data_IF_832640192800
#
_entry.id   IF_832640192800
#
_cell.length_a   1.000
_cell.length_b   1.000
_cell.length_c   1.000
_cell.angle_alpha   90.00
_cell.angle_beta   90.00
_cell.angle_gamma   90.00
#
_symmetry.space_group_name_H-M   'P 1'
#
loop_
_entity.id
_entity.type
_entity.pdbx_description
1 polymer ?
#
# COMPACT_ATOMS: atom_id res chain seq x y z
N UNK A 1 23.41 -20.49 -3.72
CA UNK A 1 22.09 -21.44 -4.10
C UNK A 1 21.06 -20.50 -3.72
N UNK A 2 20.13 -20.98 -4.37
CA UNK A 2 18.48 -20.52 -4.33
C UNK A 2 18.37 -21.70 -3.20
N UNK A 3 17.32 -21.26 -2.01
CA UNK A 3 16.86 -21.88 -1.18
C UNK A 3 15.90 -22.81 -1.68
N UNK A 4 16.05 -24.46 -1.17
CA UNK A 4 15.45 -25.43 -1.76
C UNK A 4 14.07 -25.57 -0.85
N UNK A 5 13.13 -25.41 -1.24
CA UNK A 5 11.43 -25.34 -0.52
C UNK A 5 11.08 -26.37 0.18
N UNK A 6 11.53 -27.93 -0.74
CA UNK A 6 10.97 -29.14 -0.31
C UNK A 6 12.22 -29.42 1.26
N UNK A 7 13.29 -29.23 1.17
CA UNK A 7 13.90 -29.36 2.47
C UNK A 7 13.80 -28.37 3.71
N UNK A 8 13.43 -27.11 3.39
CA UNK A 8 12.82 -25.91 4.19
C UNK A 8 11.82 -26.49 4.67
N UNK A 9 10.98 -27.11 3.76
CA UNK A 9 9.09 -27.89 4.22
C UNK A 9 9.37 -29.02 5.33
N UNK A 10 10.26 -29.55 5.05
CA UNK A 10 10.47 -31.09 5.84
C UNK A 10 11.29 -30.49 7.51
N UNK A 11 11.99 -29.73 7.25
CA UNK A 11 12.54 -28.92 8.75
C UNK A 11 11.93 -28.17 9.61
N UNK A 12 10.90 -27.60 8.95
CA UNK A 12 9.59 -26.52 9.46
C UNK A 12 8.73 -27.48 9.32
N UNK A 13 8.28 -28.29 9.22
CA UNK A 13 6.90 -29.11 8.87
C UNK A 13 5.91 -28.84 8.08
N UNK A 14 5.91 -27.96 7.87
CA UNK A 14 5.25 -27.19 6.02
C UNK A 14 4.77 -28.59 5.30
N UNK A 15 3.11 -28.26 5.79
CA UNK A 15 2.51 -29.58 4.60
C UNK A 15 2.03 -28.72 3.28
N UNK A 16 1.36 -27.72 3.53
CA UNK A 16 1.19 -26.78 2.46
C UNK A 16 1.63 -25.30 2.24
N UNK A 17 1.98 -24.91 0.55
CA UNK A 17 2.30 -23.85 0.54
C UNK A 17 0.71 -23.16 0.12
N UNK A 18 0.67 -21.63 -0.01
CA UNK A 18 0.46 -20.90 -0.44
C UNK A 18 1.33 -19.88 -1.51
N UNK A 19 0.82 -20.44 -2.71
CA UNK A 19 1.47 -19.87 -3.85
C UNK A 19 0.74 -18.83 -4.54
N UNK A 20 1.16 -17.91 -3.88
CA UNK A 20 0.27 -16.50 -4.15
C UNK A 20 1.13 -15.23 -4.99
N UNK A 21 0.19 -14.46 -5.50
CA UNK A 21 0.08 -13.28 -6.10
C UNK A 21 -0.85 -11.97 -6.15
N UNK A 22 0.01 -10.26 -6.26
CA UNK A 22 -1.02 -9.60 -6.52
C UNK A 22 -1.40 -9.54 -7.91
N UNK A 23 -2.76 -8.98 -8.03
CA UNK A 23 -3.32 -8.70 -9.45
C UNK A 23 -3.54 -6.97 -9.39
N UNK A 24 -4.02 -6.38 -10.23
CA UNK A 24 -3.32 -5.10 -10.37
C UNK A 24 -4.84 -4.27 -9.79
N UNK A 25 -5.69 -5.12 -9.29
CA UNK A 25 -6.55 -3.99 -7.71
C UNK A 25 -6.15 -4.74 -6.23
N UNK A 26 -4.97 -5.11 -6.47
CA UNK A 26 -4.50 -5.40 -4.69
C UNK A 26 -4.74 -6.72 -4.46
N UNK A 27 -5.85 -7.23 -5.13
CA UNK A 27 -6.02 -8.59 -4.77
C UNK A 27 -5.21 -9.90 -4.36
N UNK A 28 -5.60 -10.40 -3.35
CA UNK A 28 -4.26 -11.40 -3.09
C UNK A 28 -4.74 -12.47 -3.52
N UNK A 29 -4.26 -13.54 -4.51
CA UNK A 29 -4.61 -14.86 -5.66
C UNK A 29 -3.80 -15.58 -4.90
N UNK A 30 -4.40 -16.83 -4.71
CA UNK A 30 -3.77 -17.85 -4.24
C UNK A 30 -4.18 -19.47 -4.49
N UNK A 31 -3.02 -20.36 -4.64
CA UNK A 31 -3.38 -21.80 -5.21
C UNK A 31 -2.62 -22.13 -3.86
N UNK A 32 -3.22 -23.41 -3.06
CA UNK A 32 -3.24 -24.28 -1.83
C UNK A 32 -2.41 -25.47 -2.37
N UNK A 33 -0.96 -25.61 -2.44
CA UNK A 33 0.09 -26.76 -3.08
C UNK A 33 0.33 -27.65 -2.02
N UNK A 34 0.52 -28.89 -2.14
CA UNK A 34 0.95 -29.66 -0.95
C UNK A 34 2.69 -29.95 -1.04
N UNK A 35 3.14 -29.97 -0.15
CA UNK A 35 4.69 -30.50 -0.02
C UNK A 35 4.97 -31.48 -1.16
N UNK A 36 4.43 -32.11 -1.24
CA UNK A 36 4.88 -33.22 -2.17
C UNK A 36 5.32 -32.56 -3.76
N UNK A 37 4.33 -32.03 -3.92
CA UNK A 37 4.55 -31.23 -5.20
C UNK A 37 5.66 -29.97 -5.70
N UNK A 38 5.69 -29.22 -4.57
CA UNK A 38 6.23 -28.18 -4.19
C UNK A 38 7.78 -27.69 -5.04
N UNK A 39 8.54 -29.09 -5.18
CA UNK A 39 9.70 -28.62 -6.22
C UNK A 39 9.36 -28.91 -7.82
N UNK A 40 8.15 -29.11 -8.34
CA UNK A 40 8.17 -28.87 -9.24
C UNK A 40 7.22 -27.59 -9.36
N UNK A 41 6.38 -27.18 -8.63
CA UNK A 41 6.00 -25.40 -8.33
C UNK A 41 7.22 -24.40 -8.44
N UNK A 42 8.31 -24.98 -7.36
CA UNK A 42 9.79 -24.19 -7.66
C UNK A 42 10.22 -23.94 -8.54
N UNK A 43 10.16 -24.59 -9.66
CA UNK A 43 10.95 -24.92 -11.27
C UNK A 43 9.80 -24.48 -12.06
N UNK A 44 8.77 -24.77 -11.96
CA UNK A 44 7.84 -24.57 -13.40
C UNK A 44 6.49 -23.73 -12.96
N UNK A 45 6.10 -23.32 -11.68
CA UNK A 45 5.67 -22.47 -11.40
C UNK A 45 4.08 -23.18 -11.24
N UNK A 46 2.72 -22.77 -10.03
CA UNK A 46 1.66 -22.90 -10.23
C UNK A 46 0.90 -22.43 -11.11
N UNK A 47 0.01 -23.57 -11.89
CA UNK A 47 -0.82 -22.18 -13.00
C UNK A 47 -1.71 -21.46 -12.65
N UNK A 48 -2.09 -20.61 -13.58
CA UNK A 48 -3.37 -19.27 -13.18
C UNK A 48 -3.69 -19.11 -14.57
N UNK A 49 -5.14 -18.89 -14.74
CA UNK A 49 -5.78 -18.23 -15.79
C UNK A 49 -6.10 -16.85 -15.58
N UNK A 50 -5.28 -16.30 -16.37
CA UNK A 50 -4.76 -14.70 -16.26
C UNK A 50 -6.09 -14.26 -16.18
N UNK A 51 -7.02 -14.56 -16.99
CA UNK A 51 -8.33 -13.95 -17.37
C UNK A 51 -9.58 -14.00 -16.20
N UNK A 52 -9.41 -15.00 -14.94
CA UNK A 52 -9.89 -14.70 -13.81
C UNK A 52 -9.40 -14.11 -12.39
N UNK A 53 -8.19 -13.18 -12.82
CA UNK A 53 -7.80 -11.92 -12.11
C UNK A 53 -7.79 -11.12 -12.88
N UNK A 54 -7.69 -9.70 -12.13
CA UNK A 54 -7.61 -8.58 -12.93
C UNK A 54 -6.23 -8.06 -13.08
N UNK A 55 -5.70 -8.75 -14.60
CA UNK A 55 -4.67 -8.33 -15.08
C UNK A 55 -4.83 -8.10 -16.60
N UNK A 56 -6.00 -8.01 -17.21
CA UNK A 56 -6.37 -7.44 -18.50
C UNK A 56 -6.03 -8.69 -19.31
N UNK A 57 -6.10 -9.80 -19.54
CA UNK A 57 -6.62 -11.20 -20.28
C UNK A 57 -7.75 -11.20 -20.42
N UNK A 58 -8.00 -12.42 -21.69
CA UNK A 58 -9.41 -12.99 -22.20
C UNK A 58 -8.63 -14.44 -22.19
N UNK A 59 -10.02 -14.90 -21.97
CA UNK A 59 -10.03 -16.62 -21.98
C UNK A 59 -9.21 -17.17 -22.97
N UNK A 60 -8.88 -16.37 -24.10
CA UNK A 60 -8.21 -16.74 -25.11
C UNK A 60 -6.50 -17.19 -24.49
N UNK A 61 -6.56 -16.14 -23.69
CA UNK A 61 -4.60 -15.78 -23.15
C UNK A 61 -4.43 -17.15 -22.79
N UNK A 62 -3.12 -17.31 -22.94
CA UNK A 62 -2.21 -19.10 -22.38
C UNK A 62 -1.87 -18.34 -20.58
N UNK A 63 -2.38 -20.08 -20.05
CA UNK A 63 -2.29 -19.46 -18.57
C UNK A 63 -0.36 -19.12 -18.20
N UNK A 64 -1.12 -18.72 -17.07
CA UNK A 64 0.05 -17.66 -16.34
C UNK A 64 0.64 -18.58 -15.34
N UNK A 65 2.04 -18.73 -14.87
CA UNK A 65 2.77 -19.45 -14.19
C UNK A 65 3.10 -18.68 -13.04
N UNK A 66 2.61 -19.02 -11.60
CA UNK A 66 3.53 -18.24 -10.43
C UNK A 66 4.88 -18.56 -10.01
N UNK A 67 5.32 -18.34 -10.54
CA UNK A 67 7.17 -18.85 -9.66
C UNK A 67 7.26 -18.40 -8.69
N UNK A 68 7.15 -19.41 -7.55
CA UNK A 68 7.08 -18.94 -5.85
C UNK A 68 9.09 -18.15 -5.68
N UNK A 69 9.05 -17.26 -5.15
CA UNK A 69 10.35 -16.87 -4.34
C UNK A 69 10.87 -16.73 -3.31
N UNK A 70 11.51 -17.76 -2.85
CA UNK A 70 11.89 -18.80 -1.74
C UNK A 70 12.35 -17.95 -0.91
N UNK A 71 12.26 -16.53 -0.93
CA UNK A 71 12.52 -15.47 0.10
C UNK A 71 12.16 -15.09 0.73
N UNK A 72 11.02 -14.95 0.31
CA UNK A 72 9.67 -14.65 0.57
C UNK A 72 8.68 -15.67 1.34
N UNK A 73 9.41 -16.65 1.67
CA UNK A 73 8.64 -17.78 2.61
C UNK A 73 8.44 -17.48 4.15
N UNK A 74 6.73 -16.97 4.79
CA UNK A 74 6.88 -16.95 5.74
C UNK A 74 5.85 -18.18 6.02
N UNK A 75 5.74 -18.96 7.24
CA UNK A 75 5.70 -19.99 7.91
C UNK A 75 4.56 -19.22 8.79
N UNK A 76 2.88 -19.88 8.27
CA UNK A 76 2.02 -18.93 9.25
C UNK A 76 2.04 -19.06 10.54
N UNK A 77 2.16 -18.28 11.60
CA UNK A 77 2.36 -17.91 12.95
C UNK A 77 0.68 -18.81 13.65
N UNK A 78 0.15 -18.58 12.92
CA UNK A 78 -1.03 -19.22 13.63
C UNK A 78 -1.22 -20.60 13.02
N UNK A 79 -0.83 -21.50 11.92
CA UNK A 79 -1.07 -22.22 11.77
C UNK A 79 0.31 -22.68 10.89
N UNK A 80 1.26 -23.33 11.39
CA UNK A 80 2.08 -24.17 11.57
C UNK A 80 2.68 -24.98 10.28
N UNK A 81 1.59 -25.54 9.34
CA UNK A 81 1.30 -26.70 8.55
C UNK A 81 1.21 -26.14 7.18
N UNK A 82 1.14 -24.35 7.10
CA UNK A 82 1.11 -23.73 6.22
C UNK A 82 2.19 -22.31 5.89
N UNK A 83 2.95 -22.62 4.63
CA UNK A 83 3.96 -21.63 4.25
C UNK A 83 3.52 -20.63 2.93
N UNK A 84 3.36 -19.36 3.00
CA UNK A 84 3.15 -18.43 2.54
C UNK A 84 4.25 -18.14 1.50
N UNK A 85 4.01 -17.63 -0.07
CA UNK A 85 5.16 -17.16 -0.89
C UNK A 85 4.70 -16.54 -1.99
N UNK A 86 5.14 -14.72 -1.84
CA UNK A 86 4.77 -14.37 -3.19
C UNK A 86 5.63 -15.23 -4.08
N UNK A 87 5.13 -14.98 -5.89
CA UNK A 87 5.68 -15.18 -6.65
C UNK A 87 5.77 -14.25 -7.48
N UNK A 88 6.35 -14.48 -8.67
CA UNK A 88 6.25 -13.94 -10.10
C UNK A 88 5.64 -14.23 -10.96
N UNK A 89 5.06 -13.84 -11.57
CA UNK A 89 4.50 -14.42 -12.96
C UNK A 89 5.46 -14.16 -13.93
N UNK A 90 4.83 -15.67 -15.02
CA UNK A 90 5.39 -15.70 -15.89
C UNK A 90 4.52 -16.18 -17.20
N UNK A 91 4.67 -15.72 -18.16
CA UNK A 91 3.41 -16.69 -19.69
C UNK A 91 4.56 -16.56 -20.86
N UNK A 92 4.35 -17.89 -21.02
CA UNK A 92 5.06 -18.15 -22.40
C UNK A 92 6.58 -18.08 -22.08
N UNK A 93 7.49 -18.05 -21.20
CA UNK A 93 8.73 -18.30 -20.87
C UNK A 93 9.08 -16.84 -20.83
N UNK A 94 8.26 -15.68 -20.19
CA UNK A 94 8.64 -14.41 -20.16
C UNK A 94 7.62 -13.76 -19.06
N UNK A 95 8.50 -12.99 -18.22
CA UNK A 95 7.86 -12.39 -17.09
C UNK A 95 6.67 -11.16 -17.53
N UNK A 96 5.53 -11.67 -16.58
CA UNK A 96 4.06 -10.88 -16.71
C UNK A 96 4.50 -9.16 -16.56
N UNK A 97 4.82 -8.58 -17.71
CA UNK A 97 5.59 -7.09 -17.51
C UNK A 97 4.44 -5.83 -16.65
N UNK A 98 2.94 -6.73 -16.51
CA UNK A 98 2.02 -5.63 -16.01
C UNK A 98 1.86 -6.68 -14.49
N UNK A 99 2.22 -7.42 -13.90
CA UNK A 99 2.15 -8.14 -12.98
C UNK A 99 2.99 -7.24 -12.00
N UNK A 100 2.18 -6.58 -10.95
CA UNK A 100 2.75 -5.30 -9.92
C UNK A 100 4.08 -5.82 -9.28
N UNK A 101 4.27 -6.91 -8.82
CA UNK A 101 5.25 -7.22 -8.57
C UNK A 101 6.77 -7.58 -8.87
N UNK A 102 6.58 -7.85 -10.28
CA UNK A 102 7.78 -7.53 -11.67
C UNK A 102 7.51 -5.97 -11.91
N UNK A 103 6.68 -5.08 -11.72
CA UNK A 103 6.45 -4.12 -11.84
C UNK A 103 7.37 -3.15 -10.76
N UNK A 104 7.34 -3.66 -9.63
CA UNK A 104 8.17 -3.47 -8.86
C UNK A 104 9.76 -3.68 -9.10
N UNK A 105 10.02 -5.04 -9.21
CA UNK A 105 11.47 -5.22 -9.31
C UNK A 105 12.17 -4.46 -10.44
N UNK A 106 11.15 -4.29 -11.33
CA UNK A 106 11.59 -3.89 -12.45
C UNK A 106 12.28 -2.42 -12.37
N UNK A 107 11.72 -1.90 -11.51
CA UNK A 107 12.05 -0.05 -11.16
C UNK A 107 13.34 -0.26 -10.15
N UNK A 108 13.47 -1.59 -9.11
CA UNK A 108 14.47 -1.89 -7.88
C UNK A 108 15.98 -2.00 -9.00
N UNK A 109 15.88 -3.02 -9.96
CA UNK A 109 16.77 -3.11 -10.84
C UNK A 109 17.24 -1.84 -11.61
N UNK A 110 16.54 -0.54 -12.12
CA UNK A 110 17.18 0.23 -12.29
C UNK A 110 17.68 1.22 -11.16
N UNK A 111 16.94 1.43 -10.27
CA UNK A 111 18.02 1.41 -8.72
C UNK A 111 19.37 0.82 -8.72
N UNK A 112 19.16 -0.60 -8.34
CA UNK A 112 20.28 -1.41 -8.29
C UNK A 112 21.55 -1.10 -8.99
N UNK A 113 21.41 -0.31 -10.33
CA UNK A 113 22.31 -0.43 -11.74
C UNK A 113 22.99 0.88 -11.14
N UNK A 114 22.46 1.57 -10.46
CA UNK A 114 23.30 2.56 -9.47
C UNK A 114 24.23 2.90 -8.03
N UNK A 115 24.12 1.29 -7.66
CA UNK A 115 24.47 0.56 -6.27
C UNK A 115 23.58 1.15 -5.20
N UNK A 116 22.27 1.56 -5.41
CA UNK A 116 21.10 1.98 -4.59
C UNK A 116 19.94 1.11 -4.34
N UNK A 117 19.79 1.11 -2.91
CA UNK A 117 18.64 0.37 -2.72
C UNK A 117 17.69 1.42 -1.96
N UNK A 118 16.23 1.43 -2.22
CA UNK A 118 15.22 1.96 -1.57
C UNK A 118 14.77 1.03 -0.56
N UNK A 119 14.74 1.66 0.62
CA UNK A 119 14.11 0.82 2.14
C UNK A 119 12.81 1.83 2.06
N UNK A 120 11.68 0.89 2.79
CA UNK A 120 10.52 1.78 3.00
C UNK A 120 9.91 1.03 3.74
N UNK A 121 8.80 1.89 4.93
CA UNK A 121 8.23 1.42 6.14
C UNK A 121 6.59 1.63 5.92
N UNK A 122 5.62 1.01 6.54
CA UNK A 122 4.07 1.46 5.75
C UNK A 122 3.62 1.94 7.27
N UNK A 123 2.74 2.25 7.20
CA UNK A 123 1.83 2.55 8.27
C UNK A 123 0.20 2.61 7.68
N UNK A 124 0.09 0.86 7.92
CA UNK A 124 -0.89 0.79 7.24
C UNK A 124 -2.41 0.53 8.27
N UNK A 125 -3.42 1.65 8.30
CA UNK A 125 -4.50 1.92 9.12
C UNK A 125 -5.57 0.85 8.53
N UNK A 126 -6.73 0.32 9.74
CA UNK A 126 -7.41 -0.66 9.59
C UNK A 126 -8.68 -0.11 10.71
N UNK A 127 -9.59 -0.34 10.27
CA UNK A 127 -10.89 -0.43 10.90
C UNK A 127 -11.10 -1.63 11.54
N UNK A 128 -11.31 -2.18 12.93
CA UNK A 128 -11.86 -3.53 13.62
C UNK A 128 -13.49 -3.43 13.26
N UNK A 129 -14.28 -4.12 12.36
CA UNK A 129 -15.73 -3.90 12.37
C UNK A 129 -16.32 -4.89 12.86
N UNK A 130 -17.52 -5.07 13.17
CA UNK A 130 -18.24 -6.13 12.96
C UNK A 130 -19.04 -7.01 11.95
N UNK A 131 -18.98 -8.39 12.09
CA UNK A 131 -18.79 -9.15 11.23
C UNK A 131 -19.58 -8.99 10.10
N UNK A 132 -20.81 -8.58 10.08
CA UNK A 132 -21.80 -8.38 9.04
C UNK A 132 -20.85 -6.76 8.56
N UNK A 133 -19.89 -6.28 8.86
CA UNK A 133 -19.33 -5.17 8.12
C UNK A 133 -20.23 -3.47 8.41
N UNK A 134 -21.29 -3.76 9.44
CA UNK A 134 -22.07 -2.40 9.11
C UNK A 134 -21.54 -1.93 10.27
N UNK A 135 -20.99 -1.63 11.73
CA UNK A 135 -20.58 -0.95 12.74
C UNK A 135 -19.29 -1.47 13.21
N UNK A 136 -18.37 -0.18 13.63
CA UNK A 136 -17.28 -0.66 14.15
C UNK A 136 -17.51 -1.59 15.49
N UNK A 137 -16.22 -2.37 15.62
CA UNK A 137 -16.49 -3.79 16.23
C UNK A 137 -16.66 -3.38 18.44
N UNK A 138 -16.46 -2.28 18.68
CA UNK A 138 -16.30 -2.00 20.18
C UNK A 138 -17.49 -0.65 20.10
N UNK A 139 -18.79 -1.23 20.47
CA UNK A 139 -19.94 0.49 20.58
C UNK A 139 -19.57 1.01 21.60
N UNK A 140 -18.50 0.93 22.72
CA UNK A 140 -18.20 1.30 23.88
C UNK A 140 -17.07 2.48 23.51
N UNK A 141 -16.71 2.53 21.97
CA UNK A 141 -15.43 3.22 21.49
C UNK A 141 -16.13 4.77 21.24
N UNK A 142 -16.18 5.55 21.68
CA UNK A 142 -17.12 6.73 22.02
C UNK A 142 -16.10 8.26 22.36
N UNK A 143 -15.40 8.37 22.17
CA UNK A 143 -14.26 9.38 22.62
C UNK A 143 -14.62 10.19 21.23
N UNK A 144 -14.29 11.51 21.27
CA UNK A 144 -14.44 12.39 20.53
C UNK A 144 -13.03 12.40 19.69
N UNK A 145 -12.30 12.63 20.53
CA UNK A 145 -10.89 12.53 20.04
C UNK A 145 -10.10 10.67 20.67
N UNK A 146 -10.36 10.13 19.92
CA UNK A 146 -10.14 8.56 20.07
C UNK A 146 -8.93 8.10 20.34
N UNK A 147 -7.90 9.15 19.36
CA UNK A 147 -6.23 8.63 19.19
C UNK A 147 -5.38 8.60 20.85
N UNK A 148 -4.96 7.00 20.69
CA UNK A 148 -4.18 7.01 21.77
C UNK A 148 -4.98 6.57 22.76
N UNK A 149 -6.37 6.25 23.00
CA UNK A 149 -7.41 5.84 24.22
C UNK A 149 -6.63 4.07 24.21
N UNK A 150 -6.11 4.48 26.06
CA UNK A 150 -5.90 3.46 26.40
C UNK A 150 -6.97 2.50 26.58
N UNK A 151 -8.10 2.47 27.14
CA UNK A 151 -9.26 1.78 27.35
C UNK A 151 -9.66 0.97 25.87
N UNK A 152 -9.89 1.92 24.98
CA UNK A 152 -10.21 1.23 23.34
C UNK A 152 -9.10 0.34 23.00
N UNK A 153 -7.90 0.59 23.36
CA UNK A 153 -6.82 -0.26 23.05
C UNK A 153 -7.14 -1.77 23.52
N UNK A 154 -7.75 -1.40 24.94
CA UNK A 154 -7.43 -2.86 26.26
C UNK A 154 -8.48 -3.54 25.57
N UNK A 155 -9.28 -3.10 25.56
CA UNK A 155 -10.65 -3.54 25.02
C UNK A 155 -10.54 -4.54 24.18
N UNK A 156 -9.83 -4.60 23.13
CA UNK A 156 -9.50 -5.44 21.86
C UNK A 156 -7.55 -5.98 21.79
N UNK A 157 -7.47 -6.51 23.07
CA UNK A 157 -5.59 -6.30 23.66
C UNK A 157 -5.59 -8.24 23.03
N UNK A 158 -6.47 -8.97 23.01
CA UNK A 158 -6.05 -10.19 22.88
C UNK A 158 -6.06 -9.98 21.44
N UNK A 159 -6.79 -9.12 20.73
CA UNK A 159 -7.09 -9.79 19.18
C UNK A 159 -5.29 -8.86 18.62
N UNK A 160 -5.17 -7.87 19.29
CA UNK A 160 -3.99 -7.04 18.84
C UNK A 160 -2.80 -7.68 19.58
N UNK A 161 -2.62 -8.16 20.87
CA UNK A 161 -1.57 -9.38 21.13
C UNK A 161 -0.97 -10.35 19.65
N UNK A 162 -2.31 -10.67 19.61
CA UNK A 162 -2.45 -12.30 18.97
C UNK A 162 -1.82 -12.01 17.32
N UNK A 163 -1.78 -10.42 16.64
CA UNK A 163 -1.49 -9.93 15.65
C UNK A 163 0.39 -9.54 16.22
N UNK A 164 0.49 -8.75 17.24
CA UNK A 164 1.76 -8.37 17.37
C UNK A 164 2.40 -9.82 17.36
N UNK A 165 2.60 -10.53 18.39
CA UNK A 165 2.95 -12.02 18.35
C UNK A 165 3.60 -12.72 17.14
N UNK A 166 2.28 -12.46 16.12
CA UNK A 166 3.18 -13.72 14.66
C UNK A 166 3.51 -12.49 14.46
N UNK A 167 3.77 -11.16 14.32
CA UNK A 167 5.18 -9.95 13.79
C UNK A 167 6.49 -10.00 14.35
N UNK A 168 6.31 -10.32 15.92
CA UNK A 168 7.35 -10.68 16.65
C UNK A 168 8.04 -12.55 16.01
N UNK A 169 6.97 -13.54 16.57
CA UNK A 169 7.50 -14.53 15.62
C UNK A 169 8.35 -14.29 14.22
N UNK A 170 8.02 -13.92 12.95
CA UNK A 170 8.01 -13.66 11.94
C UNK A 170 9.22 -12.73 11.73
N UNK A 171 9.82 -11.84 13.63
CA UNK A 171 11.46 -11.16 13.30
C UNK A 171 10.66 -9.70 12.14
N UNK A 172 9.33 -9.48 12.50
CA UNK A 172 9.27 -8.26 11.78
C UNK A 172 9.99 -6.85 12.87
N UNK A 173 10.10 -7.19 14.07
CA UNK A 173 10.50 -5.93 14.98
C UNK A 173 9.31 -5.25 14.98
N UNK A 174 7.95 -5.52 15.32
CA UNK A 174 7.06 -4.99 15.69
C UNK A 174 7.15 -4.10 17.19
N UNK A 175 6.94 -2.69 17.07
CA UNK A 175 7.54 -1.52 18.07
C UNK A 175 6.41 -0.80 18.93
N UNK A 176 5.34 -0.48 17.73
CA UNK A 176 4.34 0.56 18.38
C UNK A 176 3.13 0.35 17.61
N UNK A 177 2.00 -0.11 18.36
CA UNK A 177 0.67 -0.57 17.87
C UNK A 177 -0.61 0.77 18.87
N UNK A 178 -1.09 0.99 18.47
CA UNK A 178 -2.52 2.23 18.90
C UNK A 178 -3.42 2.08 18.10
N UNK A 179 -4.36 2.74 18.89
CA UNK A 179 -5.48 2.85 18.70
C UNK A 179 -5.79 4.56 17.72
N UNK A 180 -6.05 4.62 16.90
CA UNK A 180 -6.02 5.58 15.75
C UNK A 180 -7.23 6.83 16.23
N UNK A 181 -7.30 7.57 15.05
CA UNK A 181 -8.06 8.60 14.83
C UNK A 181 -9.52 8.87 14.92
N UNK A 182 -10.04 7.43 14.36
CA UNK A 182 -11.21 7.35 14.40
C UNK A 182 -11.28 5.75 15.05
N UNK A 183 -12.87 6.27 16.09
CA UNK A 183 -13.24 5.04 16.78
C UNK A 183 -13.13 3.44 16.05
N UNK A 184 -12.40 2.38 16.79
CA UNK A 184 -12.73 1.32 16.04
C UNK A 184 -11.24 1.47 15.22
N UNK A 185 -10.69 2.46 14.79
CA UNK A 185 -9.49 2.40 14.00
C UNK A 185 -8.08 1.90 14.85
N UNK A 186 -7.13 0.98 14.56
CA UNK A 186 -5.83 0.81 14.76
C UNK A 186 -5.20 0.73 13.51
N UNK A 187 -3.55 1.14 14.28
CA UNK A 187 -2.32 0.85 13.61
C UNK A 187 -1.38 0.15 14.33
N UNK A 188 -0.38 -0.65 13.36
CA UNK A 188 0.76 -1.08 14.40
C UNK A 188 1.96 -0.67 13.32
N UNK A 189 3.31 -0.80 13.54
CA UNK A 189 4.30 -0.51 13.08
C UNK A 189 5.04 -1.47 13.29
N UNK A 190 5.94 -1.43 12.20
CA UNK A 190 7.01 -2.31 12.15
C UNK A 190 8.29 -1.74 11.60
N UNK A 191 9.51 -2.65 11.66
CA UNK A 191 10.86 -1.93 11.30
C UNK A 191 10.90 -2.13 9.84
N UNK A 192 11.38 -1.27 9.24
CA UNK A 192 11.21 -0.84 7.91
C UNK A 192 12.48 -1.81 7.23
N UNK A 193 12.27 -2.31 6.12
CA UNK A 193 13.25 -3.35 5.39
C UNK A 193 13.22 -2.94 3.67
N UNK A 194 13.99 -3.40 2.88
CA UNK A 194 14.38 -2.88 1.85
C UNK A 194 12.58 -3.18 0.68
N UNK A 195 12.14 -1.92 -0.03
CA UNK A 195 10.87 -1.85 -0.43
C UNK A 195 10.34 -3.22 -0.91
N UNK A 196 10.76 -4.18 -1.65
CA UNK A 196 10.39 -5.70 -1.82
C UNK A 196 9.66 -6.71 -0.61
N UNK A 197 10.79 -6.25 0.33
CA UNK A 197 10.52 -6.82 1.65
C UNK A 197 9.23 -6.33 2.18
N UNK A 198 8.89 -5.14 2.16
CA UNK A 198 8.72 -4.44 2.36
C UNK A 198 7.09 -4.64 2.10
N UNK A 199 6.87 -4.50 0.80
CA UNK A 199 5.80 -4.65 -0.10
C UNK A 199 4.92 -6.33 0.18
N UNK A 200 6.24 -7.48 0.27
CA UNK A 200 5.88 -8.78 0.46
C UNK A 200 5.08 -8.66 1.93
N UNK A 201 5.81 -7.78 2.47
CA UNK A 201 5.40 -8.22 4.21
C UNK A 201 3.82 -7.11 4.23
N UNK A 202 3.89 -5.86 3.62
CA UNK A 202 2.46 -5.25 3.43
C UNK A 202 1.41 -6.28 3.24
N UNK A 203 1.74 -6.87 1.82
CA UNK A 203 0.67 -8.17 1.17
C UNK A 203 0.43 -8.63 2.27
N UNK A 204 1.33 -9.58 2.95
CA UNK A 204 0.89 -11.00 4.01
C UNK A 204 0.32 -9.79 5.27
N UNK A 205 0.46 -8.91 5.43
CA UNK A 205 0.51 -7.99 7.09
C UNK A 205 -1.47 -8.07 6.55
N UNK A 206 -2.28 -7.48 5.86
CA UNK A 206 -3.61 -7.33 5.41
C UNK A 206 -4.47 -8.81 5.43
N UNK A 207 -3.14 -9.76 4.58
CA UNK A 207 -3.84 -10.92 4.94
C UNK A 207 -3.94 -11.31 6.63
N UNK A 208 -2.82 -11.41 7.18
CA UNK A 208 -2.96 -11.66 9.03
C UNK A 208 -3.86 -11.07 9.34
N UNK A 209 -3.95 -9.82 9.12
CA UNK A 209 -4.81 -9.09 10.00
C UNK A 209 -6.80 -9.32 9.70
N UNK A 210 -7.08 -9.86 8.82
CA UNK A 210 -7.99 -10.43 8.29
C UNK A 210 -8.07 -11.44 8.89
N UNK A 211 -7.58 -12.32 8.52
CA UNK A 211 -7.55 -14.00 8.98
C UNK A 211 -7.75 -14.05 10.60
N UNK A 212 -6.61 -12.95 11.22
CA UNK A 212 -6.88 -13.24 13.14
C UNK A 212 -8.03 -12.44 13.21
N UNK A 213 -8.60 -11.55 12.98
CA UNK A 213 -10.15 -10.82 12.92
C UNK A 213 -11.17 -11.48 12.99
N UNK A 214 -11.47 -12.63 12.01
CA UNK A 214 -12.32 -13.34 11.78
C UNK A 214 -12.40 -14.62 12.97
N UNK A 215 -10.66 -14.67 13.08
CA UNK A 215 -11.10 -15.98 13.72
C UNK A 215 -11.51 -15.35 15.60
N UNK A 216 -11.30 -14.05 15.60
CA UNK A 216 -11.76 -13.27 16.95
C UNK A 216 -13.40 -12.98 16.75
N UNK A 217 -14.40 -13.14 15.13
CA UNK A 217 -15.55 -12.77 15.45
C UNK A 217 -15.71 -12.24 14.70
N UNK A 218 -14.55 -10.91 14.22
CA UNK A 218 -14.74 -9.83 13.85
C UNK A 218 -14.55 -9.62 12.22
N UNK A 219 -14.44 -8.35 11.78
CA UNK A 219 -13.91 -8.52 10.52
C UNK A 219 -13.02 -7.02 10.34
N UNK A 220 -11.57 -7.13 9.43
CA UNK A 220 -11.10 -5.93 9.22
C UNK A 220 -10.82 -5.61 8.17
N UNK A 221 -10.93 -4.37 7.97
CA UNK A 221 -11.22 -3.57 6.50
C UNK A 221 -10.18 -2.37 6.25
N UNK A 222 -9.25 -2.04 5.18
CA UNK A 222 -8.86 -1.42 4.64
C UNK A 222 -9.20 -0.36 3.92
N UNK A 223 -10.39 -0.01 3.70
CA UNK A 223 -11.34 0.26 3.21
C UNK A 223 -11.45 2.19 3.43
N UNK A 224 -10.57 3.13 2.61
CA UNK A 224 -10.28 4.06 2.85
C UNK A 224 -11.12 5.09 3.32
N UNK A 225 -12.23 4.89 3.45
CA UNK A 225 -13.51 5.77 3.95
C UNK A 225 -14.58 4.74 4.54
N UNK A 226 -14.34 4.11 5.59
CA UNK A 226 -15.28 2.83 5.72
C UNK A 226 -16.92 3.55 6.74
N UNK A 227 -16.49 4.74 7.05
CA UNK A 227 -17.48 5.07 8.07
C UNK A 227 -17.86 6.87 7.23
N UNK A 228 -18.51 7.29 7.31
CA UNK A 228 -19.08 8.99 6.65
C UNK A 228 -18.38 9.97 7.95
N UNK A 229 -18.74 9.84 9.41
CA UNK A 229 -18.35 10.69 10.71
C UNK A 229 -17.01 10.22 10.92
N UNK A 230 -16.24 9.55 10.70
CA UNK A 230 -15.29 8.53 11.46
C UNK A 230 -14.14 9.16 10.08
N UNK A 231 -12.32 9.48 10.43
CA UNK A 231 -11.59 9.54 9.64
C UNK A 231 -11.03 8.36 8.60
N UNK A 232 -11.03 8.53 7.61
CA UNK A 232 -10.68 7.03 6.92
C UNK A 232 -8.97 6.61 7.00
N UNK A 233 -9.12 5.65 6.01
CA UNK A 233 -7.75 4.83 6.21
C UNK A 233 -6.64 5.14 5.67
N UNK A 234 -5.32 5.77 6.29
CA UNK A 234 -4.23 5.80 5.73
C UNK A 234 -3.40 4.97 5.61
N UNK A 235 -2.30 4.93 4.39
CA UNK A 235 -1.16 3.92 4.48
C UNK A 235 -0.28 4.80 4.00
N UNK A 236 0.60 5.61 4.75
CA UNK A 236 1.64 6.33 4.98
C UNK A 236 2.89 5.71 4.65
N UNK A 237 3.49 6.21 3.70
CA UNK A 237 5.07 5.31 3.45
C UNK A 237 6.63 6.23 3.50
N UNK A 238 7.27 5.58 4.79
CA UNK A 238 8.50 6.26 5.32
C UNK A 238 9.40 5.80 3.79
N UNK A 239 10.07 6.63 3.37
CA UNK A 239 11.07 6.33 2.52
C UNK A 239 12.35 6.94 2.24
N UNK A 240 13.50 5.86 2.04
CA UNK A 240 15.28 6.57 2.27
C UNK A 240 15.56 5.46 1.20
N UNK A 241 16.71 6.11 1.23
CA UNK A 241 17.57 5.55 -0.14
C UNK A 241 18.84 5.46 0.27
N UNK A 242 19.66 4.18 0.20
CA UNK A 242 21.15 3.56 0.68
C UNK A 242 21.77 3.25 -0.29
N UNK A 243 23.21 2.96 0.37
CA UNK A 243 24.33 2.45 -0.26
C UNK A 243 24.58 1.51 0.93
N UNK A 244 24.62 0.11 0.42
CA UNK A 244 24.70 -0.21 1.64
C UNK A 244 24.80 0.15 2.73
N UNK A 245 25.40 0.17 4.03
CA UNK A 245 25.08 0.85 5.10
C UNK A 245 24.12 1.87 5.27
N UNK A 246 25.14 2.92 4.13
CA UNK A 246 24.80 4.33 4.54
C UNK A 246 23.55 5.21 3.82
N UNK A 247 23.14 5.47 4.85
CA UNK A 247 22.08 6.24 4.13
C UNK A 247 21.70 7.73 3.02
N UNK A 248 22.28 7.22 1.99
CA UNK A 248 21.99 8.72 1.13
C UNK A 248 21.34 9.93 1.15
N UNK A 249 19.79 9.49 1.34
CA UNK A 249 19.11 10.75 2.35
C UNK A 249 19.83 11.73 2.73
N UNK A 250 20.64 11.62 3.92
CA UNK A 250 20.75 12.01 5.41
C UNK A 250 21.86 13.41 5.25
N UNK A 251 21.32 14.55 5.12
CA UNK A 251 22.40 15.55 4.94
C UNK A 251 22.09 16.24 6.58
N UNK A 252 23.03 16.02 8.12
CA UNK A 252 22.65 16.91 9.16
C UNK A 252 22.76 18.15 8.62
N UNK A 253 24.03 18.66 7.98
CA UNK A 253 24.13 20.11 7.52
C UNK A 253 22.57 20.95 7.11
N UNK A 254 21.64 20.19 6.39
CA UNK A 254 20.68 20.80 6.25
C UNK A 254 19.37 21.05 6.83
N UNK A 255 18.63 22.02 6.84
CA UNK A 255 17.63 22.58 8.09
C UNK A 255 16.90 21.59 7.91
N UNK A 256 16.35 20.63 6.95
CA UNK A 256 15.72 19.04 7.21
C UNK A 256 16.18 18.02 7.26
N UNK A 257 17.45 17.71 7.26
CA UNK A 257 18.31 16.83 7.40
C UNK A 257 18.20 15.93 5.98
N UNK A 258 17.90 16.58 5.11
CA UNK A 258 17.92 15.78 3.70
C UNK A 258 18.87 16.26 2.69
N UNK A 259 19.52 15.23 2.28
CA UNK A 259 20.41 15.20 1.33
C UNK A 259 19.69 16.21 -0.11
N UNK A 260 20.78 16.91 -1.04
CA UNK A 260 20.58 17.19 -2.69
C UNK A 260 19.82 16.21 -3.19
N UNK A 261 20.33 14.63 -2.98
CA UNK A 261 19.93 13.34 -3.71
C UNK A 261 18.22 12.96 -3.11
N UNK A 262 18.01 13.27 -1.63
CA UNK A 262 16.60 12.97 -1.24
C UNK A 262 15.32 14.48 -1.72
N UNK A 263 16.09 15.38 -2.11
CA UNK A 263 15.14 16.69 -2.05
C UNK A 263 15.47 16.60 -3.89
N UNK A 264 15.68 15.90 -4.71
CA UNK A 264 15.59 15.42 -6.06
C UNK A 264 14.81 14.04 -5.96
N UNK A 265 15.35 13.16 -5.17
CA UNK A 265 14.22 11.64 -5.38
C UNK A 265 12.31 12.68 -4.86
N UNK A 266 12.04 12.88 -3.95
CA UNK A 266 11.14 14.01 -3.44
C UNK A 266 10.59 14.98 -4.45
N UNK A 267 11.28 15.88 -5.23
CA UNK A 267 10.63 16.67 -6.24
C UNK A 267 10.17 15.61 -7.67
N UNK A 268 10.65 14.81 -7.69
CA UNK A 268 10.09 13.57 -8.48
C UNK A 268 9.24 12.94 -8.27
N UNK A 269 8.84 12.90 -7.03
CA UNK A 269 7.19 12.23 -5.90
C UNK A 269 6.34 13.33 -6.56
N UNK A 270 6.75 14.68 -5.64
CA UNK A 270 5.69 15.70 -6.01
C UNK A 270 5.66 16.19 -7.60
N UNK A 271 6.26 16.32 -8.84
CA UNK A 271 6.44 16.40 -9.58
C UNK A 271 4.96 15.27 -10.03
N UNK A 272 5.06 14.22 -9.95
CA UNK A 272 4.25 12.92 -10.70
C UNK A 272 2.93 12.98 -9.79
N UNK A 273 2.69 13.27 -8.36
CA UNK A 273 1.46 13.70 -7.57
C UNK A 273 0.43 13.00 -8.01
N UNK A 274 0.03 14.30 -8.68
CA UNK A 274 -1.32 13.74 -9.17
C UNK A 274 -1.75 12.75 -10.23
N UNK A 275 -0.17 11.91 -10.94
CA UNK A 275 -0.80 11.09 -11.43
C UNK A 275 -0.44 9.44 -10.95
N UNK A 276 0.30 10.06 -9.87
CA UNK A 276 0.37 8.79 -8.19
C UNK A 276 -0.78 8.40 -8.38
N UNK A 277 -1.76 9.83 -7.63
CA UNK A 277 -3.08 9.20 -6.89
C UNK A 277 -3.54 7.96 -7.89
N UNK A 278 -3.44 7.93 -9.15
CA UNK A 278 -4.51 6.59 -9.43
C UNK A 278 -3.83 5.41 -9.10
N UNK A 279 -2.60 5.17 -8.40
CA UNK A 279 -2.15 4.08 -7.98
C UNK A 279 -2.35 4.25 -6.32
N UNK A 280 -2.44 5.46 -5.81
CA UNK A 280 -2.48 5.52 -4.34
C UNK A 280 -4.01 5.77 -3.57
N UNK A 281 -4.71 6.00 -4.90
CA UNK A 281 -6.23 6.21 -3.73
C UNK A 281 -6.95 5.39 -5.35
N UNK A 282 -6.33 3.99 -5.57
CA UNK A 282 -7.23 3.52 -6.47
C UNK A 282 -9.04 3.35 -6.32
N UNK A 283 -9.48 3.57 -5.74
CA UNK A 283 -10.64 3.34 -5.64
C UNK A 283 -11.75 4.63 -5.62
N UNK A 284 -12.89 4.46 -6.16
CA UNK A 284 -14.04 5.50 -6.06
C UNK A 284 -13.89 5.86 -4.17
N UNK A 285 -14.05 5.37 -3.45
CA UNK A 285 -14.09 5.61 -1.68
C UNK A 285 -12.68 5.67 -1.33
N UNK A 286 -11.97 5.96 -2.17
CA UNK A 286 -9.94 6.68 -1.76
C UNK A 286 -10.60 8.26 -1.70
N UNK A 287 -11.24 9.03 -2.58
CA UNK A 287 -11.66 9.74 -2.64
C UNK A 287 -12.75 10.88 -1.85
N UNK A 288 -13.07 9.73 -0.96
CA UNK A 288 -14.19 10.15 0.16
C UNK A 288 -13.17 10.37 1.15
N UNK A 289 -11.64 9.92 1.33
CA UNK A 289 -10.81 10.31 2.45
C UNK A 289 -10.28 11.55 1.71
N UNK A 290 -9.97 11.74 0.79
CA UNK A 290 -8.93 12.88 0.06
C UNK A 290 -9.91 14.29 0.33
N UNK A 291 -11.15 13.96 -0.11
CA UNK A 291 -12.22 15.12 0.09
C UNK A 291 -12.94 15.45 1.59
N UNK A 292 -12.70 14.37 2.24
CA UNK A 292 -13.31 14.33 3.96
C UNK A 292 -13.07 15.94 4.17
N UNK A 293 -13.98 16.42 5.02
CA UNK A 293 -14.07 17.53 6.09
C UNK A 293 -13.46 16.91 6.89
N UNK A 294 -12.77 18.08 8.34
CA UNK A 294 -12.11 17.67 9.58
C UNK A 294 -13.31 16.59 10.58
N UNK A 295 -13.03 15.94 10.90
CA UNK A 295 -14.08 15.21 11.98
C UNK A 295 -14.05 15.64 13.35
N UNK A 296 -14.37 14.90 14.13
CA UNK A 296 -14.70 15.92 15.60
C UNK A 296 -13.29 15.89 16.45
N UNK A 297 -11.81 14.99 15.92
CA UNK A 297 -10.69 15.19 16.34
C UNK A 297 -10.39 16.88 16.06
N UNK A 298 -10.66 17.08 14.63
CA UNK A 298 -10.44 18.44 14.37
C UNK A 298 -9.50 18.18 13.00
N UNK A 299 -9.02 16.93 12.98
CA UNK A 299 -8.33 16.86 11.38
C UNK A 299 -9.07 15.92 10.25
N UNK A 300 -8.88 16.45 9.34
CA UNK A 300 -9.07 14.92 7.79
C UNK A 300 -8.17 13.91 7.87
N UNK A 301 -7.15 14.05 8.21
CA UNK A 301 -5.74 13.28 8.17
C UNK A 301 -5.21 13.21 6.74
N UNK A 302 -5.97 13.61 5.83
CA UNK A 302 -5.31 13.16 4.35
C UNK A 302 -5.47 14.58 3.72
N UNK A 303 -4.09 14.67 3.00
CA UNK A 303 -3.74 15.80 2.21
C UNK A 303 -4.72 16.33 1.22
N UNK A 304 -5.02 17.75 0.82
CA UNK A 304 -5.55 17.33 -0.30
C UNK A 304 -5.15 18.49 -1.72
N UNK A 305 -3.44 18.82 -1.09
CA UNK A 305 -2.68 20.11 -2.24
C UNK A 305 -1.51 18.94 -2.00
N UNK A 306 -0.81 19.49 -3.49
CA UNK A 306 0.71 18.91 -3.26
C UNK A 306 1.53 19.74 -2.78
N UNK A 307 2.13 19.47 -1.48
CA UNK A 307 3.05 20.29 -0.68
C UNK A 307 4.10 19.29 0.11
N UNK A 308 5.10 19.71 0.49
CA UNK A 308 5.88 19.25 1.88
C UNK A 308 6.32 20.25 2.80
N UNK A 309 6.55 19.45 3.82
CA UNK A 309 7.27 20.47 5.13
C UNK A 309 8.11 19.01 6.25
N UNK A 310 8.60 20.33 6.95
CA UNK A 310 9.45 19.56 8.19
C UNK A 310 8.13 18.61 9.09
N UNK A 311 8.39 18.49 10.22
CA UNK A 311 7.51 17.59 10.81
C UNK A 311 6.09 18.37 11.13
N UNK A 312 5.20 18.32 10.40
CA UNK A 312 3.91 18.92 10.24
C UNK A 312 2.80 17.73 9.22
N UNK A 313 2.25 17.01 9.76
CA UNK A 313 1.29 15.95 9.39
C UNK A 313 0.18 16.67 8.21
N UNK A 314 -0.22 18.23 8.14
CA UNK A 314 -1.07 18.68 7.63
C UNK A 314 -0.70 19.08 6.14
N UNK A 315 0.43 18.68 5.52
CA UNK A 315 1.00 18.29 3.98
C UNK A 315 1.02 16.76 3.76
N UNK A 316 0.89 16.83 2.32
CA UNK A 316 1.01 15.60 1.81
C UNK A 316 2.45 14.76 2.06
N UNK A 317 4.05 15.55 1.88
CA UNK A 317 5.21 15.24 2.10
C UNK A 317 5.84 15.77 3.61
N UNK A 318 5.64 14.86 4.68
CA UNK A 318 6.40 14.86 5.97
C UNK A 318 7.44 14.74 5.84
N UNK A 319 8.87 15.63 6.72
CA UNK A 319 9.87 14.88 6.98
C UNK A 319 10.07 15.00 8.57
N UNK A 320 9.51 14.07 9.25
CA UNK A 320 9.62 13.79 10.46
C UNK A 320 11.21 13.64 11.00
N UNK A 321 11.79 13.17 10.65
CA UNK A 321 13.44 13.09 11.01
C UNK A 321 14.39 13.33 9.78
N UNK A 322 15.38 13.13 9.84
CA UNK A 322 16.56 13.71 9.65
C UNK A 322 17.00 12.23 8.04
N UNK A 323 16.93 12.05 6.90
CA UNK A 323 17.73 11.21 5.95
C UNK A 323 16.12 10.12 6.05
N UNK A 324 15.01 10.10 5.71
CA UNK A 324 13.74 10.62 5.26
C UNK A 324 12.69 11.33 5.32
N UNK A 325 11.91 10.76 4.61
CA UNK A 325 10.48 11.43 4.09
C UNK A 325 9.47 10.48 4.48
N UNK A 326 7.93 10.80 4.77
CA UNK A 326 6.85 10.47 5.12
C UNK A 326 6.00 10.25 3.71
N UNK A 327 5.64 10.17 2.62
CA UNK A 327 4.61 10.30 1.99
C UNK A 327 3.12 9.87 2.97
N UNK A 328 2.13 10.69 2.89
CA UNK A 328 0.89 10.58 3.33
C UNK A 328 -0.04 10.39 2.45
N UNK A 329 -0.21 10.95 1.10
CA UNK A 329 -1.22 10.77 0.54
C UNK A 329 -2.07 8.78 0.03
N UNK A 330 -1.45 8.12 0.48
CA UNK A 330 -1.92 6.62 0.26
C UNK A 330 -3.05 6.43 1.46
N UNK A 331 -3.96 5.28 0.84
CA UNK A 331 -4.95 4.97 1.64
C UNK A 331 -4.44 3.53 1.86
N UNK A 332 -5.51 2.41 2.57
CA UNK A 332 -5.40 1.47 2.81
C UNK A 332 -5.77 0.11 1.59
N UNK A 333 -6.42 0.64 0.79
CA UNK A 333 -6.90 -0.10 -0.64
C UNK A 333 -5.47 0.14 -1.60
N UNK A 334 -4.24 1.21 -1.51
CA UNK A 334 -3.42 0.83 -2.28
C UNK A 334 -2.94 -0.28 -2.68
N UNK A 335 -2.92 -0.67 -3.71
CA UNK A 335 -1.55 -2.37 -4.32
C UNK A 335 -0.32 -2.11 -3.53
N UNK A 336 0.07 -3.00 -2.69
CA UNK A 336 1.64 -2.93 -1.83
C UNK A 336 2.82 -3.01 -2.73
N UNK A 337 2.54 -3.18 -3.99
CA UNK A 337 3.86 -3.64 -4.77
C UNK A 337 3.66 -2.08 -5.73
N UNK A 338 2.03 -1.66 -6.48
CA UNK A 338 2.13 -0.45 -6.79
C UNK A 338 2.45 0.41 -6.32
N UNK A 339 2.51 0.49 -4.45
CA UNK A 339 2.79 1.74 -4.02
C UNK A 339 4.36 2.12 -4.34
N UNK A 340 5.08 0.89 -3.68
CA UNK A 340 6.13 1.39 -3.51
C UNK A 340 6.93 1.15 -5.15
N UNK A 341 6.70 1.07 -6.03
CA UNK A 341 6.98 0.81 -7.38
C UNK A 341 6.79 2.58 -7.98
N UNK A 342 5.73 2.87 -7.64
CA UNK A 342 5.37 4.06 -8.46
C UNK A 342 6.03 5.10 -7.33
N UNK A 343 6.57 4.99 -6.56
CA UNK A 343 7.56 6.11 -5.64
C UNK A 343 8.67 6.01 -6.17
N UNK A 344 9.05 4.65 -6.08
CA UNK A 344 10.69 4.31 -7.13
C UNK A 344 10.90 4.80 -8.08
N UNK A 345 9.94 5.01 -8.97
CA UNK A 345 9.25 5.65 -10.20
C UNK A 345 9.89 6.80 -10.42
N UNK A 346 8.50 7.63 -9.60
CA UNK A 346 8.44 9.33 -9.93
C UNK A 346 10.32 9.38 -9.38
N UNK A 347 10.90 8.46 -8.22
CA UNK A 347 12.16 9.11 -7.32
C UNK A 347 12.99 8.87 -8.53
N UNK A 348 13.27 8.21 -9.10
CA UNK A 348 14.18 7.81 -10.12
C UNK A 348 13.79 8.86 -11.78
N UNK A 349 13.29 9.14 -11.85
CA UNK A 349 13.00 10.38 -12.42
C UNK A 349 12.92 11.74 -12.19
N UNK A 350 13.12 12.07 -10.64
CA UNK A 350 13.18 13.00 -9.54
C UNK A 350 14.95 13.14 -9.82
N UNK A 351 15.51 11.60 -9.59
CA UNK A 351 17.28 11.82 -9.82
C UNK A 351 17.78 12.14 -10.73
N UNK A 352 16.95 11.75 -12.23
CA UNK A 352 17.66 11.68 -13.55
C UNK A 352 17.88 12.87 -13.75
N UNK A 353 16.13 13.88 -13.64
CA UNK A 353 16.11 14.99 -13.96
C UNK A 353 16.78 16.29 -13.32
N UNK A 354 17.18 15.60 -12.05
CA UNK A 354 17.44 16.38 -11.20
C UNK A 354 16.63 17.47 -10.60
N UNK A 355 15.44 17.31 -10.45
CA UNK A 355 14.39 17.75 -10.44
C UNK A 355 14.51 18.78 -8.91
N UNK A 356 13.67 19.67 -9.12
CA UNK A 356 14.23 20.80 -7.48
C UNK A 356 12.46 20.77 -6.53
N UNK A 357 11.93 20.22 -5.65
CA UNK A 357 10.29 20.00 -4.93
C UNK A 357 10.20 21.30 -4.73
N UNK A 358 11.11 22.43 -4.85
CA UNK A 358 11.01 23.65 -4.63
C UNK A 358 10.72 23.98 -3.25
N UNK A 359 10.59 25.46 -2.71
CA UNK A 359 10.63 25.56 -0.99
C UNK A 359 9.51 25.07 -0.33
N UNK A 360 10.05 24.48 1.20
CA UNK A 360 8.68 23.59 2.12
C UNK A 360 8.18 25.23 2.56
N UNK A 361 6.51 24.33 2.82
CA UNK A 361 5.65 25.58 3.41
C UNK A 361 5.40 24.99 4.91
N UNK A 362 6.03 26.26 5.77
CA UNK A 362 5.39 26.50 7.15
C UNK A 362 4.23 26.80 7.46
N UNK A 363 3.33 25.94 7.34
CA UNK A 363 2.12 26.12 7.52
C UNK A 363 1.09 25.32 7.84
N UNK A 364 0.03 25.78 8.62
CA UNK A 364 -1.15 24.78 8.80
C UNK A 364 -1.84 24.24 7.52
N UNK A 365 -2.18 23.60 6.46
CA UNK A 365 -2.76 23.32 5.10
C UNK A 365 -4.10 23.60 5.64
N UNK A 366 -4.53 22.75 6.53
CA UNK A 366 -5.94 22.51 7.13
C UNK A 366 -6.58 24.09 7.39
N UNK A 367 -5.76 25.21 7.81
CA UNK A 367 -6.34 26.04 8.08
C UNK A 367 -6.00 27.50 7.08
N UNK A 368 -4.61 27.63 6.31
CA UNK A 368 -4.72 27.91 5.49
C UNK A 368 -4.15 28.01 4.28
N UNK A 369 -5.07 27.07 3.76
CA UNK A 369 -4.42 26.33 2.23
C UNK A 369 -4.89 27.84 1.02
N UNK A 370 -6.18 28.34 1.88
CA UNK A 370 -6.70 29.54 0.78
C UNK A 370 -5.66 30.38 0.58
N UNK A 371 -4.58 30.85 1.38
CA UNK A 371 -3.05 31.67 1.39
C UNK A 371 -2.46 30.99 0.06
N UNK A 372 -2.22 30.29 -0.16
CA UNK A 372 -1.19 29.19 -1.54
C UNK A 372 -2.24 29.08 -2.43
N UNK A 373 -3.30 29.92 -3.49
CA UNK A 373 -4.33 29.22 -4.31
C UNK A 373 -3.82 29.02 -5.19
N UNK A 374 -2.13 29.02 -5.91
CA UNK A 374 -1.19 28.57 -7.21
C UNK A 374 -0.88 27.43 -6.59
N UNK A 375 -0.84 26.48 -5.30
CA UNK A 375 -0.49 25.44 -5.25
C UNK A 375 -1.32 24.37 -5.78
N UNK A 376 -0.38 23.17 -6.25
CA UNK A 376 -1.45 22.23 -7.20
C UNK A 376 -2.41 21.69 -6.20
N UNK A 377 -3.67 21.38 -6.43
CA UNK A 377 -3.93 20.57 -5.47
C UNK A 377 -3.85 18.92 -6.49
N UNK A 378 -4.48 17.79 -5.80
CA UNK A 378 -4.36 16.85 -6.16
C UNK A 378 -6.02 16.56 -6.90
N UNK A 379 -5.79 15.50 -7.45
CA UNK A 379 -7.24 15.26 -8.10
C UNK A 379 -8.15 14.56 -7.20
N UNK A 380 -9.71 15.29 -7.76
CA UNK A 380 -10.75 15.15 -6.57
C UNK A 380 -11.91 13.65 -6.63
N UNK A 381 -11.25 13.14 -7.96
CA UNK A 381 -12.33 12.23 -8.53
C UNK A 381 -11.04 11.00 -9.07
N UNK A 382 -11.59 9.55 -8.92
CA UNK A 382 -10.80 8.48 -9.58
C UNK A 382 -10.27 8.80 -11.07
N UNK A 383 -11.44 9.40 -11.88
CA UNK A 383 -11.26 9.07 -13.90
C UNK A 383 -10.27 10.84 -13.89
N UNK A 384 -10.78 11.45 -12.76
CA UNK A 384 -8.92 12.73 -13.15
C UNK A 384 -7.81 12.39 -12.54
N UNK A 385 -7.68 11.38 -11.93
CA UNK A 385 -6.51 10.66 -11.69
C UNK A 385 -6.30 9.89 -12.91
N UNK A 386 -6.99 8.63 -12.91
CA UNK A 386 -6.65 7.76 -14.19
C UNK A 386 -6.30 9.05 -15.65
N UNK A 387 -7.00 9.94 -16.19
CA UNK A 387 -6.67 10.63 -17.21
C UNK A 387 -5.47 11.67 -16.97
N UNK A 388 -5.06 11.97 -15.42
CA UNK A 388 -3.12 12.48 -14.80
C UNK A 388 -2.20 11.49 -15.41
N UNK A 389 -2.63 9.80 -15.08
CA UNK A 389 -1.70 9.07 -14.91
C UNK A 389 -1.76 8.41 -16.35
N UNK A 390 -2.68 8.64 -17.55
CA UNK A 390 -3.00 8.44 -19.23
C UNK A 390 -1.52 9.47 -19.52
N UNK A 391 -1.95 10.33 -19.32
CA UNK A 391 -0.95 11.31 -20.08
C UNK A 391 0.22 11.92 -19.40
N UNK A 392 0.56 11.26 -18.38
CA UNK A 392 1.75 11.14 -17.52
C UNK A 392 3.36 10.56 -18.45
N UNK A 393 4.09 11.20 -19.26
CA UNK A 393 4.95 10.45 -20.10
C UNK A 393 5.86 9.92 -18.97
N UNK A 394 6.25 10.17 -17.90
CA UNK A 394 7.22 9.78 -17.22
C UNK A 394 6.95 8.00 -16.56
N UNK A 395 5.78 8.16 -16.70
CA UNK A 395 4.94 6.99 -15.85
C UNK A 395 5.03 5.92 -16.71
N UNK A 396 4.43 5.89 -18.23
CA UNK A 396 4.59 5.36 -19.21
C UNK A 396 5.75 5.03 -19.96
N UNK A 397 6.90 5.47 -19.60
CA UNK A 397 8.28 5.60 -20.23
C UNK A 397 8.71 4.16 -18.58
N UNK A 398 8.11 4.96 -17.47
CA UNK A 398 8.27 3.97 -16.56
C UNK A 398 8.06 2.29 -16.23
N UNK A 399 6.83 1.98 -16.30
CA UNK A 399 6.03 0.96 -16.42
C UNK A 399 5.44 0.41 -17.83
N UNK A 400 6.10 1.28 -19.14
CA UNK A 400 4.86 0.64 -20.02
C UNK A 400 4.04 1.34 -20.62
N UNK A 401 3.58 2.11 -21.82
CA UNK A 401 2.16 2.28 -21.99
C UNK A 401 1.01 1.56 -22.02
N UNK A 402 1.49 0.31 -22.16
CA UNK A 402 0.78 -0.90 -22.68
C UNK A 402 0.04 -1.47 -21.42
N UNK A 403 0.99 -1.69 -19.69
CA UNK A 403 0.64 -1.96 -18.74
C UNK A 403 -0.12 -0.64 -18.11
N UNK A 404 0.04 0.63 -18.07
CA UNK A 404 -0.68 1.26 -18.01
C UNK A 404 -2.03 1.77 -18.83
N UNK A 405 -2.07 1.16 -19.63
CA UNK A 405 -3.58 1.47 -20.57
C UNK A 405 -4.32 0.16 -20.07
N UNK A 406 -3.99 -0.78 -19.92
CA UNK A 406 -4.45 -1.89 -19.08
C UNK A 406 -4.89 -1.85 -17.61
N UNK A 407 -3.96 -1.41 -16.81
CA UNK A 407 -4.68 -0.53 -15.46
C UNK A 407 -6.06 0.32 -15.74
N UNK A 408 -5.21 1.55 -16.30
CA UNK A 408 -6.73 2.59 -16.33
C UNK A 408 -8.07 1.57 -17.75
N UNK A 409 -7.88 0.35 -18.18
CA UNK A 409 -8.71 -0.02 -18.75
C UNK A 409 -10.00 -0.96 -17.15
N UNK A 410 -9.14 -1.44 -16.92
CA UNK A 410 -9.98 -2.40 -16.10
C UNK A 410 -10.58 -1.33 -14.74
N UNK A 411 -9.95 0.22 -14.28
CA UNK A 411 -10.60 1.11 -13.61
C UNK A 411 -11.47 1.90 -14.21
N UNK A 412 -11.70 1.96 -15.46
CA UNK A 412 -12.58 2.68 -16.21
C UNK A 412 -13.91 1.30 -16.27
N UNK A 413 -13.57 0.46 -16.06
CA UNK A 413 -14.71 -0.85 -16.17
C UNK A 413 -15.71 -0.47 -14.65
N UNK A 414 -14.52 -0.62 -13.84
CA UNK A 414 -15.13 -0.56 -12.59
C UNK A 414 -15.89 0.84 -12.45
N UNK A 415 -15.35 2.13 -12.84
CA UNK A 415 -15.97 3.28 -13.01
C UNK A 415 -17.22 3.16 -13.09
N UNK A 416 -17.44 2.34 -14.56
CA UNK A 416 -18.84 2.87 -15.81
C UNK A 416 -19.30 1.98 -14.82
N UNK A 417 -19.17 0.38 -14.06
CA UNK A 417 -20.29 0.01 -13.55
C UNK A 417 -21.14 0.69 -12.46
N UNK A 418 -20.03 1.56 -11.37
CA UNK A 418 -20.55 2.68 -10.32
C UNK A 418 -21.26 3.56 -10.81
N UNK A 419 -21.05 4.20 -12.40
CA UNK A 419 -21.74 5.46 -13.16
C UNK A 419 -22.86 4.92 -13.45
N UNK A 420 -22.95 3.65 -13.73
CA UNK A 420 -24.48 3.29 -13.76
C UNK A 420 -25.76 3.15 -13.16
N UNK A 421 -24.67 2.71 -11.26
CA UNK A 421 -25.86 2.18 -10.07
C UNK A 421 -25.73 3.41 -9.80
N UNK A 422 -24.56 4.49 -9.38
CA UNK A 422 -24.75 5.30 -8.22
C UNK A 422 -24.48 6.79 -8.94
N UNK A 423 -24.31 7.82 -8.47
CA UNK A 423 -23.37 9.28 -9.16
C UNK A 423 -22.70 9.46 -7.88
N UNK A 424 -21.29 9.45 -8.12
CA UNK A 424 -20.27 10.28 -6.93
C UNK A 424 -20.74 11.46 -6.86
N UNK A 425 -20.80 11.89 -5.20
CA UNK A 425 -20.87 12.92 -4.73
C UNK A 425 -20.36 12.96 -3.61
N UNK A 426 -19.16 13.54 -2.92
CA UNK A 426 -18.93 13.67 -1.97
C UNK A 426 -19.57 14.56 -1.18
N UNK A 427 -21.15 14.90 -1.01
CA UNK A 427 -21.17 15.37 -0.07
C UNK A 427 -22.56 14.15 0.51
N UNK A 428 -23.04 13.07 -0.18
CA UNK A 428 -23.56 12.30 -0.03
C UNK A 428 -23.01 11.37 0.58
N UNK A 429 -23.74 9.81 1.37
CA UNK A 429 -23.72 8.98 2.02
C UNK A 429 -22.79 8.23 1.03
N UNK A 430 -21.53 7.07 1.96
CA UNK A 430 -21.18 6.10 1.28
C UNK A 430 -22.28 5.18 0.55
N UNK A 431 -22.12 5.18 -0.52
CA UNK A 431 -22.89 3.99 -1.01
C UNK A 431 -23.00 2.34 -0.87
N UNK A 432 -23.78 1.44 -1.15
CA UNK A 432 -23.57 0.05 -1.25
C UNK A 432 -22.98 -0.27 -2.21
N UNK A 433 -22.59 0.11 -3.24
CA UNK A 433 -21.94 -0.07 -4.14
C UNK A 433 -20.58 0.34 -3.60
N UNK A 434 -20.19 1.03 -3.07
CA UNK A 434 -18.57 0.91 -2.65
C UNK A 434 -18.42 0.70 -1.90
N UNK A 435 -18.97 -0.06 -0.91
CA UNK A 435 -18.98 -0.54 0.49
C UNK A 435 -18.96 -2.47 -0.25
N UNK A 436 -19.95 -2.76 -0.72
CA UNK A 436 -19.70 -3.99 -1.77
C UNK A 436 -18.27 -4.62 -2.88
N UNK A 437 -17.84 -3.19 -2.85
CA UNK A 437 -16.54 -2.99 -3.66
C UNK A 437 -15.30 -3.02 -2.97
N UNK A 438 -15.63 -2.52 -1.90
CA UNK A 438 -13.67 -1.81 -1.47
C UNK A 438 -13.67 -2.37 0.47
N UNK A 439 -14.99 -2.78 0.81
CA UNK A 439 -14.97 -3.71 2.34
C UNK A 439 -13.74 -4.23 2.61
N UNK A 440 -13.42 -5.13 1.43
CA UNK A 440 -12.09 -6.32 1.10
C UNK A 440 -11.14 -5.74 0.83
N UNK A 441 -10.85 -4.40 0.32
CA UNK A 441 -9.76 -4.21 0.01
C UNK A 441 -8.66 -4.62 0.56
#
# INVERSE_FOLDING_TARGET
MPKNLFKIAKEKKIKYFLISFVDLFGVLRSKLVPTRAIKEMQENGAGFAGFAAWLDMSPADSDMFGIPDPDSLIQLPWNKEVGWLASDLWMNGKPVEASPRIMLKNQINKLNKKGLVMKSGVECEYFLISSDGNSIADQRDTQSKPCYDQSALMRRYDLIKEICDCMIEMGWGPYQNDHEDANGQFEMNWDYDDCLITADRHTFFKFMVKTISEKHGLRATFMPKPFENLTGNGCHAHISVWDGKKNKFLDKSNALGLSKMAYNFLGGVIKNASSLSAFFNPTINSYRRINAPPTKSGASWSPSSISYTGNNRTHMIRIPDPGRFELRLMDGSANPYLLQASVLAAGLDGLKNKIDPGKPLNCNMYEEHEKYPNLPKLPDELDQSLEKLKNNKDMNDAFGKETINSYIKLRNLELKEFKQKENFDKTKPITRWERDNTLDC
#
